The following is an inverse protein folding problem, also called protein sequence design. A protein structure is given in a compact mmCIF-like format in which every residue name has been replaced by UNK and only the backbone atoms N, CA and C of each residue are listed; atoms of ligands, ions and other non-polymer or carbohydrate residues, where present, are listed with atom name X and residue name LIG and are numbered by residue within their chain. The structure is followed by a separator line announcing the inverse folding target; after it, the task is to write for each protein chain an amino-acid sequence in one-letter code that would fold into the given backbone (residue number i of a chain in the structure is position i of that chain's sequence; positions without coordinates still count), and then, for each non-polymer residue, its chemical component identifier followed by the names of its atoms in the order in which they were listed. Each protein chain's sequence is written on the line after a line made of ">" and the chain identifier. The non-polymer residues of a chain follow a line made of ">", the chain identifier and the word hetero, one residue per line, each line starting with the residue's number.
data_IF_031292362634
#
_entry.id   IF_031292362634
#
_cell.length_a   1.000
_cell.length_b   1.000
_cell.length_c   1.000
_cell.angle_alpha   90.00
_cell.angle_beta   90.00
_cell.angle_gamma   90.00
#
_symmetry.space_group_name_H-M   'P 1'
#
loop_
_entity.id
_entity.type
_entity.pdbx_description
1 polymer ?
#
# COMPACT_ATOMS: atom_id res chain seq x y z
N UNK A 1 8.82 -11.46 -7.40
CA UNK A 1 8.65 -10.68 -6.50
C UNK A 1 8.95 -9.65 -6.01
N UNK A 2 9.44 -8.60 -5.97
CA UNK A 2 9.99 -7.16 -4.95
C UNK A 2 9.16 -6.62 -3.92
N UNK A 3 9.78 -6.66 -3.07
CA UNK A 3 9.52 -5.85 -1.74
C UNK A 3 8.83 -4.58 -1.71
N UNK A 4 9.88 -3.69 -2.97
CA UNK A 4 9.39 -2.30 -2.64
C UNK A 4 8.11 -2.14 -3.59
N UNK A 5 7.65 -3.24 -4.26
CA UNK A 5 6.30 -3.11 -4.93
C UNK A 5 5.37 -3.27 -3.87
N UNK A 6 5.55 -4.23 -3.02
CA UNK A 6 4.95 -4.51 -1.89
C UNK A 6 4.61 -3.26 -0.93
N UNK A 7 5.83 -2.76 -0.64
CA UNK A 7 5.79 -1.63 0.20
C UNK A 7 5.13 -0.76 -0.51
N UNK A 8 5.30 -0.11 -2.08
CA UNK A 8 4.65 0.82 -2.64
C UNK A 8 3.16 0.99 -2.59
N UNK A 9 2.16 -0.64 -2.18
CA UNK A 9 1.12 -0.68 -2.50
C UNK A 9 0.42 -0.12 -0.50
N UNK A 10 1.32 -0.85 -0.20
CA UNK A 10 0.88 -0.53 1.35
C UNK A 10 1.21 1.22 1.63
N UNK A 11 1.99 2.04 1.25
CA UNK A 11 1.56 3.47 1.03
C UNK A 11 0.83 4.19 0.28
N UNK A 12 0.32 3.04 -0.84
CA UNK A 12 -0.55 3.92 -1.81
C UNK A 12 -2.26 3.95 -1.56
N UNK A 13 -2.50 2.77 -0.29
CA UNK A 13 -3.41 2.63 -0.26
C UNK A 13 -4.27 3.39 0.97
N UNK A 14 -4.78 4.13 0.80
CA UNK A 14 -5.50 5.18 1.66
C UNK A 14 -6.58 4.61 2.86
N UNK A 15 -6.40 3.72 3.70
CA UNK A 15 -7.11 3.14 4.35
C UNK A 15 -8.19 3.93 4.99
N UNK A 16 -7.82 5.37 5.38
CA UNK A 16 -8.83 6.18 6.25
C UNK A 16 -10.02 6.69 5.11
N UNK A 17 -9.61 7.09 3.70
CA UNK A 17 -10.61 6.86 2.78
C UNK A 17 -11.53 6.06 2.72
N UNK A 18 -10.98 4.54 2.87
CA UNK A 18 -12.04 3.64 2.99
C UNK A 18 -12.60 3.34 3.79
N UNK A 19 -12.28 3.43 5.42
CA UNK A 19 -12.57 3.55 6.21
C UNK A 19 -13.87 4.13 5.84
N UNK A 20 -13.87 5.30 6.14
CA UNK A 20 -14.95 6.80 5.87
C UNK A 20 -15.75 6.07 4.62
N UNK A 21 -15.93 6.02 3.63
CA UNK A 21 -16.13 5.80 2.40
C UNK A 21 -16.99 4.42 1.63
N UNK A 22 -16.47 3.20 2.37
CA UNK A 22 -16.99 1.84 2.25
C UNK A 22 -17.79 1.77 3.48
N UNK A 23 -16.50 1.41 4.65
CA UNK A 23 -17.77 1.13 6.01
C UNK A 23 -18.45 2.06 6.73
N UNK A 24 -18.52 3.20 6.23
CA UNK A 24 -18.95 4.47 6.76
C UNK A 24 -18.55 5.15 8.38
N UNK A 25 -17.29 4.90 8.32
CA UNK A 25 -16.85 4.67 9.26
C UNK A 25 -17.07 4.01 10.44
N UNK A 26 -17.41 3.04 10.36
CA UNK A 26 -17.94 1.53 11.72
C UNK A 26 -16.64 0.90 11.86
N UNK A 27 -15.36 0.86 11.32
CA UNK A 27 -14.91 0.50 10.70
C UNK A 27 -13.40 0.70 11.61
N UNK A 28 -12.34 0.24 12.27
CA UNK A 28 -10.90 0.93 12.43
C UNK A 28 -9.81 0.92 11.44
N UNK A 29 -8.74 2.09 11.17
CA UNK A 29 -7.72 1.86 10.29
C UNK A 29 -7.02 0.85 10.82
N UNK A 30 -6.88 -0.54 10.23
CA UNK A 30 -5.69 -1.19 10.45
C UNK A 30 -4.54 -0.80 10.46
N UNK A 31 -3.09 -0.46 11.41
CA UNK A 31 -2.27 -0.78 10.88
C UNK A 31 -1.49 -1.63 11.20
N UNK A 32 -2.00 -2.80 12.09
CA UNK A 32 -0.99 -4.03 12.75
C UNK A 32 -1.83 -5.07 11.96
N UNK A 33 -0.62 -6.11 11.93
CA UNK A 33 -1.27 -7.08 11.31
C UNK A 33 -2.60 -8.32 11.82
N UNK A 34 -2.46 -7.30 13.73
CA UNK A 34 -3.33 -8.31 14.70
C UNK A 34 -3.78 -7.20 15.10
N UNK A 35 -4.81 -7.13 15.69
CA UNK A 35 -5.41 -6.31 16.71
C UNK A 35 -4.42 -5.98 17.88
N UNK A 36 -4.38 -5.37 18.48
CA UNK A 36 -3.84 -4.57 20.25
C UNK A 36 -3.77 -5.23 20.86
N UNK A 37 -5.37 -5.73 21.03
CA UNK A 37 -6.52 -6.20 22.54
C UNK A 37 -5.93 -7.62 22.51
N UNK A 38 -5.21 -8.10 21.41
CA UNK A 38 -5.47 -9.83 21.47
C UNK A 38 -3.59 -10.33 21.91
N UNK A 39 -3.87 -11.34 22.41
CA UNK A 39 -2.67 -11.84 23.49
C UNK A 39 -1.04 -11.60 22.63
N UNK A 40 -0.30 -10.79 23.29
CA UNK A 40 1.24 -10.94 22.79
C UNK A 40 1.22 -9.94 22.04
N UNK A 41 0.37 -8.64 21.62
CA UNK A 41 0.19 -7.75 20.58
C UNK A 41 0.39 -6.27 21.26
N UNK A 42 -0.28 -6.03 22.73
CA UNK A 42 -0.08 -4.87 23.40
C UNK A 42 0.91 -4.07 23.02
N UNK A 43 2.64 -4.72 22.84
CA UNK A 43 3.25 -3.63 22.85
C UNK A 43 4.30 -4.04 21.94
N UNK A 44 3.80 -4.00 20.95
CA UNK A 44 4.77 -4.58 19.70
C UNK A 44 4.83 -3.13 18.91
N UNK A 45 6.10 -2.74 19.01
CA UNK A 45 6.47 -1.47 18.03
C UNK A 45 6.46 -2.00 16.66
N UNK A 46 5.52 -1.78 16.12
CA UNK A 46 5.66 -1.65 14.31
C UNK A 46 5.66 -0.37 13.58
N UNK A 47 6.39 -0.63 12.85
CA UNK A 47 6.75 0.64 12.11
C UNK A 47 5.02 0.93 11.21
N UNK A 48 4.58 2.34 11.46
CA UNK A 48 3.43 2.88 10.77
C UNK A 48 3.80 3.12 9.49
N UNK A 49 3.00 2.47 8.45
CA UNK A 49 2.65 2.85 6.98
C UNK A 49 1.49 3.41 6.99
N UNK A 50 1.80 5.09 6.64
CA UNK A 50 0.67 6.15 6.53
C UNK A 50 0.76 6.32 4.89
N UNK A 51 -0.37 6.89 4.53
CA UNK A 51 -1.12 6.96 3.03
C UNK A 51 0.34 8.06 2.17
N UNK A 52 0.87 7.41 1.59
CA UNK A 52 1.38 8.70 1.11
C UNK A 52 1.90 8.16 -0.34
N UNK A 53 1.95 8.68 -1.06
CA UNK A 53 1.80 8.31 -2.65
C UNK A 53 3.19 8.67 -3.02
N UNK A 54 3.60 9.77 -2.86
CA UNK A 54 4.98 10.24 -3.31
C UNK A 54 5.83 9.12 -3.03
N UNK A 55 5.68 8.55 -1.53
CA UNK A 55 6.83 7.45 -0.65
C UNK A 55 6.71 6.12 -2.06
N UNK A 56 5.36 5.56 -2.23
CA UNK A 56 4.45 5.04 -3.05
C UNK A 56 5.49 4.89 -4.47
N UNK A 57 5.68 6.45 -5.31
CA UNK A 57 6.26 6.47 -6.27
C UNK A 57 7.68 5.90 -6.33
N UNK A 58 8.34 6.73 -5.20
CA UNK A 58 9.96 6.78 -5.12
C UNK A 58 10.10 4.98 -5.07
N UNK A 59 9.28 4.30 -4.48
CA UNK A 59 9.64 3.03 -4.20
C UNK A 59 10.04 2.00 -5.73
N UNK A 60 8.56 2.50 -6.37
CA UNK A 60 8.26 1.76 -7.79
C UNK A 60 8.79 2.24 -8.50
N UNK A 61 9.29 3.36 -8.21
CA UNK A 61 11.27 4.61 -9.18
C UNK A 61 12.05 4.03 -9.11
N UNK A 62 12.47 3.21 -7.81
CA UNK A 62 13.74 2.37 -7.22
C UNK A 62 13.74 1.23 -7.57
N UNK A 63 12.55 0.66 -8.06
CA UNK A 63 12.03 -0.80 -8.56
C UNK A 63 12.51 -1.16 -9.77
N UNK A 64 12.62 -0.09 -10.47
CA UNK A 64 12.72 -0.14 -11.76
C UNK A 64 11.38 0.51 -13.10
N UNK A 65 10.13 0.57 -12.20
CA UNK A 65 9.11 0.74 -12.74
C UNK A 65 8.20 2.27 -12.91
N UNK A 66 8.80 2.69 -13.99
CA UNK A 66 8.56 3.81 -14.72
C UNK A 66 7.64 4.45 -15.11
N UNK A 67 6.59 5.41 -15.07
CA UNK A 67 5.70 5.81 -15.98
C UNK A 67 5.83 6.60 -16.88
N UNK A 68 5.77 6.24 -18.52
CA UNK A 68 6.15 6.87 -19.13
C UNK A 68 5.29 7.85 -19.85
N UNK A 69 5.87 8.32 -20.17
CA UNK A 69 5.24 9.73 -20.88
C UNK A 69 3.78 9.80 -21.68
N UNK A 70 3.05 10.49 -20.96
CA UNK A 70 1.09 10.17 -21.58
C UNK A 70 0.60 9.12 -21.49
N UNK A 71 0.91 7.92 -20.47
CA UNK A 71 0.75 7.08 -20.38
C UNK A 71 0.16 6.99 -18.78
N UNK A 72 -0.91 5.68 -18.14
CA UNK A 72 -1.34 6.21 -16.22
C UNK A 72 -0.43 5.24 -16.11
N UNK A 73 0.03 4.16 -16.66
CA UNK A 73 0.48 2.45 -16.02
C UNK A 73 1.87 2.75 -15.87
N UNK A 74 2.81 2.57 -14.84
CA UNK A 74 3.64 1.76 -15.22
C UNK A 74 4.58 0.77 -15.81
N UNK A 75 5.51 0.92 -16.17
CA UNK A 75 6.50 0.11 -16.96
C UNK A 75 7.52 -0.17 -16.45
N UNK A 76 8.08 -1.48 -16.85
CA UNK A 76 9.42 -2.37 -16.88
C UNK A 76 9.31 -3.63 -17.71
N UNK A 77 10.59 -3.39 -18.50
CA UNK A 77 11.07 -4.46 -19.18
C UNK A 77 10.11 -4.62 -20.55
N UNK A 78 9.51 -3.50 -20.60
CA UNK A 78 8.51 -3.28 -21.64
C UNK A 78 6.67 -4.03 -21.17
N UNK A 79 6.85 -4.44 -20.38
CA UNK A 79 5.76 -5.04 -19.33
C UNK A 79 4.97 -3.86 -18.23
N UNK A 80 3.40 -4.35 -18.60
CA UNK A 80 2.78 -3.15 -17.59
C UNK A 80 3.10 -3.35 -16.14
N UNK A 81 2.99 -2.43 -15.39
CA UNK A 81 2.77 -2.91 -13.70
C UNK A 81 1.26 -3.48 -13.57
N UNK A 82 1.09 -4.90 -13.56
CA UNK A 82 -0.11 -5.09 -13.05
C UNK A 82 -0.01 -6.60 -12.11
N UNK A 83 -1.35 -6.60 -11.74
CA UNK A 83 -1.69 -7.58 -10.57
C UNK A 83 -3.39 -7.65 -10.25
N UNK A 84 -3.59 -9.10 -10.61
CA UNK A 84 -4.72 -9.53 -10.30
C UNK A 84 -5.36 -9.36 -8.75
N UNK A 85 -6.41 -8.81 -8.04
CA UNK A 85 -7.45 -8.86 -6.99
C UNK A 85 -8.23 -9.97 -7.33
N UNK A 86 -8.11 -11.28 -6.29
CA UNK A 86 -8.95 -11.86 -6.53
C UNK A 86 -10.46 -11.73 -5.00
N UNK A 87 -11.62 -11.76 -5.29
CA UNK A 87 -12.20 -11.16 -4.25
C UNK A 87 -13.06 -12.12 -4.32
#
# INVERSE_FOLDING_TARGET
>A
SDERVRQALQYGFDKEAMVKGITSGLEEKADHILPTDFPYTSDIDVKQINYDTEKAKELLDAAGWKLPNGKTVREKDGKPLEFSLMY
#
